data_IF_905577596531
#
_entry.id   IF_905577596531
#
_cell.length_a   1.000
_cell.length_b   1.000
_cell.length_c   1.000
_cell.angle_alpha   90.00
_cell.angle_beta   90.00
_cell.angle_gamma   90.00
#
_symmetry.space_group_name_H-M   'P 1'
#
loop_
_entity.id
_entity.type
_entity.pdbx_description
1 polymer ?
#
# COMPACT_ATOMS: atom_id res chain seq x y z
N UNK A 1 -14.07 14.24 -4.90
CA UNK A 1 -12.88 13.66 -5.48
C UNK A 1 -12.99 13.65 -7.11
N UNK A 2 -12.41 13.80 -7.79
CA UNK A 2 -13.24 13.82 -9.53
C UNK A 2 -12.73 11.86 -9.90
N UNK A 3 -14.00 12.00 -10.42
CA UNK A 3 -13.43 10.06 -10.44
C UNK A 3 -11.96 9.96 -10.78
N UNK A 4 -11.55 10.51 -12.13
CA UNK A 4 -10.70 10.02 -12.90
C UNK A 4 -9.49 9.77 -11.28
N UNK A 5 -9.69 10.54 -10.80
CA UNK A 5 -8.49 10.59 -9.30
C UNK A 5 -8.91 9.37 -8.57
N UNK A 6 -10.11 8.71 -8.23
CA UNK A 6 -10.62 7.27 -7.93
C UNK A 6 -9.45 6.44 -8.76
N UNK A 7 -10.03 6.49 -10.07
CA UNK A 7 -9.18 5.69 -10.65
C UNK A 7 -8.08 5.15 -10.76
N UNK A 8 -6.94 6.39 -10.18
CA UNK A 8 -5.49 6.34 -10.03
C UNK A 8 -5.25 5.86 -8.84
N UNK A 9 -6.00 6.08 -8.25
CA UNK A 9 -5.52 5.47 -6.89
C UNK A 9 -5.90 3.78 -6.96
N UNK A 10 -7.10 3.23 -7.24
CA UNK A 10 -7.41 2.37 -7.33
C UNK A 10 -6.46 1.34 -8.53
N UNK A 11 -6.09 1.94 -9.53
CA UNK A 11 -4.67 1.65 -10.43
C UNK A 11 -3.15 1.51 -9.69
N UNK A 12 -2.88 2.30 -8.84
CA UNK A 12 -1.82 2.65 -7.99
C UNK A 12 -1.95 1.00 -7.09
N UNK A 13 -3.47 0.78 -6.12
CA UNK A 13 -3.38 0.00 -5.34
C UNK A 13 -3.20 -1.72 -6.08
N UNK A 14 -3.97 -1.88 -7.13
CA UNK A 14 -4.72 -2.95 -7.61
C UNK A 14 -3.26 -3.42 -8.40
N UNK A 15 -2.24 -2.77 -9.00
CA UNK A 15 -0.85 -3.36 -9.92
C UNK A 15 -0.19 -3.64 -8.77
N UNK A 16 0.05 -3.21 -7.87
CA UNK A 16 1.29 -4.39 -7.13
C UNK A 16 0.64 -5.48 -6.25
N UNK A 17 -0.79 -5.09 -6.29
CA UNK A 17 -1.37 -6.54 -5.71
C UNK A 17 -1.42 -7.56 -6.94
N UNK A 18 -1.73 -7.39 -7.82
CA UNK A 18 -1.59 -7.78 -9.29
C UNK A 18 -0.31 -8.81 -9.33
N UNK A 19 0.72 -7.59 -9.61
CA UNK A 19 2.06 -8.63 -9.47
C UNK A 19 2.31 -9.65 -8.13
N UNK A 20 1.97 -9.36 -7.16
CA UNK A 20 1.87 -10.07 -5.88
C UNK A 20 1.18 -11.11 -5.75
N UNK A 21 0.39 -11.27 -6.20
CA UNK A 21 -0.32 -12.81 -6.77
C UNK A 21 0.13 -13.27 -8.00
N UNK A 22 0.43 -12.35 -8.99
CA UNK A 22 1.47 -13.50 -9.84
C UNK A 22 2.80 -14.25 -9.04
N UNK A 23 3.16 -13.32 -8.09
CA UNK A 23 4.64 -13.68 -7.96
C UNK A 23 4.52 -14.95 -6.61
N UNK A 24 3.12 -15.47 -6.16
CA UNK A 24 2.66 -16.49 -5.16
C UNK A 24 2.42 -17.63 -6.28
N UNK A 25 1.92 -17.06 -7.49
CA UNK A 25 1.45 -18.36 -8.29
C UNK A 25 2.71 -18.83 -8.93
N UNK A 26 3.68 -17.84 -9.47
CA UNK A 26 5.24 -18.06 -9.75
C UNK A 26 5.61 -19.14 -8.82
N UNK A 27 5.37 -18.43 -7.41
CA UNK A 27 6.42 -19.38 -6.59
C UNK A 27 5.94 -20.88 -6.29
N UNK A 28 4.50 -20.91 -6.59
CA UNK A 28 3.98 -22.64 -6.39
C UNK A 28 3.97 -23.30 -7.79
N UNK A 29 4.49 -22.90 -8.92
CA UNK A 29 4.62 -23.59 -10.15
C UNK A 29 6.31 -23.95 -10.22
N UNK A 30 7.10 -23.24 -9.66
CA UNK A 30 8.44 -23.58 -9.58
C UNK A 30 9.10 -24.63 -8.64
N UNK A 31 10.08 -25.86 -9.01
CA UNK A 31 10.22 -26.63 -7.76
C UNK A 31 11.58 -25.57 -7.24
N UNK A 32 11.14 -25.35 -6.08
CA UNK A 32 12.57 -24.37 -4.88
C UNK A 32 12.50 -25.65 -4.64
N UNK A 33 14.66 -25.91 -4.74
CA UNK A 33 15.95 -26.21 -3.49
C UNK A 33 16.69 -26.12 -3.22
N UNK A 34 16.67 -25.27 -1.96
CA UNK A 34 15.75 -26.20 -0.72
C UNK A 34 14.06 -25.96 -0.65
N UNK A 35 13.20 -26.42 -0.41
CA UNK A 35 11.75 -26.35 -0.41
C UNK A 35 11.74 -25.23 0.66
N UNK A 36 12.58 -24.56 1.65
CA UNK A 36 12.20 -22.97 2.65
C UNK A 36 12.77 -21.73 1.67
N UNK A 37 13.06 -21.96 0.61
CA UNK A 37 13.19 -20.60 0.06
C UNK A 37 11.78 -20.05 -0.67
N UNK A 38 10.73 -21.39 -1.10
CA UNK A 38 9.58 -20.56 -1.21
C UNK A 38 8.80 -20.25 -0.80
N UNK A 39 8.83 -20.92 0.75
CA UNK A 39 8.44 -20.37 2.21
C UNK A 39 8.71 -18.74 2.07
N UNK A 40 9.81 -18.44 2.33
CA UNK A 40 10.65 -16.96 2.10
C UNK A 40 10.15 -16.11 1.04
N UNK A 41 10.13 -16.61 0.22
CA UNK A 41 9.40 -15.53 -1.05
C UNK A 41 7.78 -15.17 -1.27
N UNK A 42 7.00 -16.50 -0.80
CA UNK A 42 5.62 -16.13 -0.49
C UNK A 42 5.90 -15.29 0.96
N UNK A 43 6.10 -15.38 2.07
CA UNK A 43 5.94 -14.39 2.78
C UNK A 43 6.71 -13.34 2.31
N UNK A 44 7.48 -12.79 1.79
CA UNK A 44 7.99 -11.48 0.88
C UNK A 44 6.77 -10.90 0.64
N UNK A 45 5.95 -11.77 -0.42
CA UNK A 45 4.62 -11.17 -1.41
C UNK A 45 3.97 -10.79 -0.20
N UNK A 46 3.80 -11.26 0.65
CA UNK A 46 2.67 -11.41 1.37
C UNK A 46 2.37 -10.21 2.51
N UNK A 47 3.85 -10.46 3.35
CA UNK A 47 3.98 -9.57 4.57
C UNK A 47 4.59 -7.85 4.17
N UNK A 48 5.35 -7.62 3.05
CA UNK A 48 5.54 -6.96 2.41
C UNK A 48 4.79 -5.80 1.98
N UNK A 49 3.36 -5.80 2.03
CA UNK A 49 2.42 -4.81 2.04
C UNK A 49 2.03 -4.23 3.98
N UNK A 50 2.10 -5.68 4.29
CA UNK A 50 1.86 -5.07 5.69
C UNK A 50 3.11 -4.56 6.59
N UNK A 51 4.17 -4.91 6.06
CA UNK A 51 5.47 -3.71 6.38
C UNK A 51 5.05 -1.97 6.36
N UNK A 52 4.69 -1.97 4.60
CA UNK A 52 4.54 -0.99 3.79
C UNK A 52 3.36 -0.11 5.14
N UNK A 53 1.92 -0.33 5.26
CA UNK A 53 1.28 -0.50 6.03
C UNK A 53 1.73 0.04 7.31
N UNK A 54 2.33 -0.50 8.26
CA UNK A 54 2.55 -0.33 9.31
C UNK A 54 3.52 0.80 9.70
N UNK A 55 4.79 0.82 8.46
CA UNK A 55 5.51 2.21 8.36
C UNK A 55 5.04 3.62 8.48
N UNK A 56 3.75 3.12 7.54
CA UNK A 56 2.55 4.53 7.32
C UNK A 56 1.73 4.77 9.15
N UNK A 57 1.31 3.70 9.04
CA UNK A 57 0.96 3.93 10.84
C UNK A 57 1.89 4.39 11.60
N UNK A 58 2.56 4.32 11.94
CA UNK A 58 3.98 4.81 12.50
C UNK A 58 4.40 6.20 12.46
N UNK A 59 4.74 6.12 11.35
CA UNK A 59 5.31 7.81 10.81
C UNK A 59 4.24 8.78 10.39
N UNK A 60 3.28 8.38 9.49
CA UNK A 60 2.21 8.71 8.61
C UNK A 60 1.22 9.55 9.35
N UNK A 61 0.61 8.71 10.42
CA UNK A 61 -0.38 8.94 11.24
C UNK A 61 -0.32 10.24 12.11
N UNK A 62 0.69 10.20 12.38
CA UNK A 62 0.94 11.55 13.45
C UNK A 62 1.60 12.95 12.36
N UNK A 63 1.83 12.87 10.93
CA UNK A 63 2.02 14.25 10.80
C UNK A 63 0.52 14.32 9.69
N UNK A 64 -0.24 13.77 9.82
CA UNK A 64 -1.67 14.02 8.82
C UNK A 64 -2.47 15.60 9.69
N UNK A 65 -2.71 16.11 9.15
CA UNK A 65 -3.39 17.45 10.01
C UNK A 65 -4.67 16.44 9.29
N UNK A 66 -5.57 17.28 10.54
CA UNK A 66 -7.40 16.74 10.36
C UNK A 66 -7.45 17.89 9.16
N UNK A 67 -8.59 16.88 8.27
CA UNK A 67 -8.99 18.03 6.95
C UNK A 67 -10.01 19.11 7.63
N UNK A 68 -10.54 19.15 8.86
CA UNK A 68 -11.16 20.05 9.42
C UNK A 68 -10.48 21.02 9.84
N UNK A 69 -9.48 21.25 10.71
CA UNK A 69 -8.19 22.02 10.66
C UNK A 69 -7.76 22.78 9.63
N UNK A 70 -7.15 22.39 8.63
CA UNK A 70 -7.02 23.36 7.44
C UNK A 70 -8.06 23.72 6.92
N UNK A 71 -9.66 23.33 6.98
CA UNK A 71 -10.69 23.98 6.22
C UNK A 71 -10.95 25.04 7.19
N UNK A 72 -10.95 24.97 8.40
CA UNK A 72 -11.09 26.03 9.38
C UNK A 72 -10.17 27.42 9.84
N UNK A 73 -8.90 26.74 9.34
CA UNK A 73 -7.74 27.91 9.39
C UNK A 73 -7.52 28.66 7.45
N UNK A 74 -8.09 28.18 6.55
CA UNK A 74 -8.59 28.48 5.63
C UNK A 74 -9.58 29.90 5.32
N UNK A 75 -10.91 29.36 6.04
CA UNK A 75 -11.90 30.43 6.42
C UNK A 75 -11.61 31.29 7.04
N UNK A 76 -10.66 31.38 7.95
CA UNK A 76 -9.96 32.24 8.81
C UNK A 76 -9.36 33.79 8.74
N UNK A 77 -8.80 33.72 6.93
CA UNK A 77 -8.09 34.59 6.81
C UNK A 77 -8.78 35.70 6.45
N UNK A 78 -8.98 36.69 6.46
CA UNK A 78 -9.64 38.10 6.01
C UNK A 78 -8.76 38.57 4.89
N UNK A 79 -9.53 38.79 3.85
CA UNK A 79 -8.93 39.66 2.56
C UNK A 79 -9.25 41.05 2.91
#
# INVERSE_FOLDING_TARGET
MPAWQMGLYALVLLLPQMINLWAIWHAFNRLFNPPHERLIWVGVAVFLPVIGGLIYLIFGMKRGKKLEDVTASQDRSPE
#
